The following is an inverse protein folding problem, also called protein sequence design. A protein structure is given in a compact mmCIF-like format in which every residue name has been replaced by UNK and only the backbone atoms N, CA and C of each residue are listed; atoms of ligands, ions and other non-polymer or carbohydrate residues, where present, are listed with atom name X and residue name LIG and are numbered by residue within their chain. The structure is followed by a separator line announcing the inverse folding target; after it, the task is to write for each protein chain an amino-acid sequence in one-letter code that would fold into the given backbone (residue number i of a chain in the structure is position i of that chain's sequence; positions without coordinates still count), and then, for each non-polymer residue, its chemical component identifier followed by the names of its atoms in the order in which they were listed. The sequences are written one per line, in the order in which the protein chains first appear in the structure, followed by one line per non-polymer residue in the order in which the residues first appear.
data_IF_369771607999
#
_entry.id   IF_369771607999
#
_cell.length_a   1.000
_cell.length_b   1.000
_cell.length_c   1.000
_cell.angle_alpha   90.00
_cell.angle_beta   90.00
_cell.angle_gamma   90.00
#
_symmetry.space_group_name_H-M   'P 1'
#
loop_
_entity.id
_entity.type
_entity.pdbx_description
1 polymer ?
#
# COMPACT_ATOMS: atom_id res chain seq x y z
N UNK A 1 -20.01 12.26 20.49
CA UNK A 1 -19.81 12.01 18.83
C UNK A 1 -19.22 12.90 18.05
N UNK A 2 -17.53 12.47 17.72
CA UNK A 2 -16.85 13.77 17.47
C UNK A 2 -15.03 12.91 17.02
N UNK A 3 -15.17 12.17 16.17
CA UNK A 3 -15.06 13.27 14.98
C UNK A 3 -14.18 12.46 13.81
N UNK A 4 -14.57 11.71 12.87
CA UNK A 4 -14.59 10.51 11.77
C UNK A 4 -14.02 11.30 10.26
N UNK A 5 -13.95 12.31 10.03
CA UNK A 5 -13.92 12.69 9.18
C UNK A 5 -12.76 14.10 9.17
N UNK A 6 -11.75 13.81 9.64
CA UNK A 6 -10.79 14.60 8.68
C UNK A 6 -10.22 14.54 7.41
N UNK A 7 -9.99 15.07 6.55
CA UNK A 7 -9.58 15.64 5.27
C UNK A 7 -8.47 15.19 5.31
N UNK A 8 -7.44 15.26 6.27
CA UNK A 8 -5.96 15.06 6.78
C UNK A 8 -5.81 13.72 6.87
N UNK A 9 -6.89 12.95 7.69
CA UNK A 9 -6.42 10.89 7.63
C UNK A 9 -7.07 10.63 6.33
N UNK A 10 -7.12 11.00 4.86
CA UNK A 10 -7.38 10.61 3.85
C UNK A 10 -5.97 10.39 2.69
N UNK A 11 -5.22 9.46 2.57
CA UNK A 11 -3.95 9.35 1.89
C UNK A 11 -4.67 8.88 0.94
N UNK A 12 -4.33 8.89 -0.46
CA UNK A 12 -4.16 7.96 -1.56
C UNK A 12 -3.00 7.38 -1.99
N UNK A 13 -2.09 7.92 -1.77
CA UNK A 13 -0.46 7.12 -2.03
C UNK A 13 0.06 7.05 -1.23
N UNK A 14 0.95 6.19 -0.91
CA UNK A 14 2.09 6.29 -0.39
C UNK A 14 3.64 5.64 -0.42
N UNK A 15 4.49 5.62 0.13
CA UNK A 15 6.08 4.93 -0.29
C UNK A 15 6.20 3.87 0.81
N UNK A 16 7.10 2.69 0.29
CA UNK A 16 7.25 1.93 0.98
C UNK A 16 9.10 1.40 0.37
N UNK A 17 9.68 1.48 1.86
CA UNK A 17 10.89 1.59 1.75
C UNK A 17 11.75 0.47 1.11
N UNK A 18 11.13 -0.67 0.87
CA UNK A 18 11.47 -1.96 -0.07
C UNK A 18 10.06 -2.84 0.58
N UNK A 19 10.31 -3.63 -0.98
CA UNK A 19 8.81 -4.71 -0.93
C UNK A 19 9.78 -6.12 -1.00
N UNK A 20 8.99 -6.70 0.58
CA UNK A 20 10.06 -8.42 0.41
C UNK A 20 8.88 -9.16 0.12
N UNK A 21 9.23 -10.06 -1.41
CA UNK A 21 8.78 -10.66 -2.20
C UNK A 21 8.57 -12.11 -1.72
N UNK A 22 7.47 -12.52 -2.17
CA UNK A 22 7.26 -14.33 -1.82
C UNK A 22 7.50 -14.51 -2.83
N UNK A 23 7.17 -14.18 -4.49
CA UNK A 23 6.90 -15.02 -5.18
C UNK A 23 8.44 -15.57 -5.77
N UNK A 24 8.61 -16.67 -6.59
CA UNK A 24 10.01 -16.90 -7.37
C UNK A 24 10.37 -15.64 -8.48
N UNK A 25 9.06 -15.72 -9.10
CA UNK A 25 9.23 -14.09 -10.23
C UNK A 25 8.77 -13.06 -9.34
N UNK A 26 9.31 -11.56 -9.89
CA UNK A 26 8.88 -10.71 -9.53
C UNK A 26 7.86 -9.97 -10.59
N UNK A 27 6.49 -9.34 -9.94
CA UNK A 27 5.75 -9.18 -11.05
C UNK A 27 6.51 -7.58 -12.09
N UNK A 28 6.64 -7.56 -13.32
CA UNK A 28 6.55 -6.32 -13.80
C UNK A 28 5.81 -5.24 -13.33
N UNK A 29 6.54 -3.70 -12.99
CA UNK A 29 5.51 -2.71 -12.54
C UNK A 29 5.51 -1.74 -13.89
N UNK A 30 4.40 -1.03 -13.72
CA UNK A 30 3.28 -0.63 -12.74
C UNK A 30 2.50 -2.30 -12.67
N UNK A 31 2.06 -2.82 -11.28
CA UNK A 31 1.57 -3.72 -11.23
C UNK A 31 -0.01 -3.99 -10.34
N UNK A 32 -1.15 -3.92 -10.62
CA UNK A 32 -2.40 -3.88 -10.26
C UNK A 32 -2.17 -4.85 -9.43
N UNK A 33 -3.11 -4.78 -7.86
CA UNK A 33 -3.40 -6.05 -6.65
C UNK A 33 -3.90 -5.17 -5.54
N UNK A 34 -4.50 -5.91 -4.81
CA UNK A 34 -4.99 -4.99 -3.55
C UNK A 34 -3.98 -5.51 -2.38
N UNK A 35 -4.02 -4.36 -1.21
CA UNK A 35 -3.40 -4.22 -0.34
C UNK A 35 -3.86 -4.00 0.77
N UNK A 36 -3.47 -4.37 1.78
CA UNK A 36 -3.83 -3.83 3.47
C UNK A 36 -2.59 -3.28 4.42
N UNK A 37 -3.20 -2.05 4.52
CA UNK A 37 -2.20 -1.07 5.21
C UNK A 37 -2.08 -1.52 7.22
N UNK A 38 -3.42 -2.10 7.17
CA UNK A 38 -3.66 -2.72 8.50
C UNK A 38 -4.77 -3.99 8.79
N UNK A 39 -4.01 -4.64 10.04
CA UNK A 39 -4.86 -6.12 10.54
C UNK A 39 -6.01 -5.74 10.35
N UNK A 40 -6.72 -6.86 9.73
CA UNK A 40 -8.01 -7.29 9.54
C UNK A 40 -9.46 -5.98 8.69
N UNK A 41 -8.15 -4.88 7.66
CA UNK A 41 -8.63 -4.00 7.14
C UNK A 41 -9.13 -5.09 5.89
N UNK A 42 -10.50 -4.45 5.32
CA UNK A 42 -10.54 -5.14 3.95
C UNK A 42 -9.56 -5.00 3.19
N UNK A 43 -9.12 -5.48 1.56
CA UNK A 43 -8.17 -5.66 0.65
C UNK A 43 -8.78 -4.35 -0.15
N UNK A 44 -7.51 -3.77 -0.60
CA UNK A 44 -7.75 -2.06 -0.90
C UNK A 44 -7.00 -2.77 -2.24
N UNK A 45 -7.98 -2.05 -3.74
CA UNK A 45 -7.50 -2.00 -4.94
C UNK A 45 -6.09 -0.54 -4.68
N UNK A 46 -5.28 -1.24 -5.32
CA UNK A 46 -4.10 -0.17 -5.75
C UNK A 46 -3.03 -0.58 -6.81
N UNK A 47 -2.63 0.26 -7.43
CA UNK A 47 -1.37 0.13 -8.33
C UNK A 47 0.04 0.37 -7.42
N UNK A 48 0.90 -0.78 -8.09
CA UNK A 48 2.49 -0.99 -7.73
C UNK A 48 3.15 0.07 -8.92
N UNK A 49 4.00 0.93 -8.05
CA UNK A 49 4.97 1.48 -9.33
C UNK A 49 5.98 1.87 -8.57
N UNK A 50 7.46 2.16 -9.30
CA UNK A 50 8.64 2.70 -8.89
C UNK A 50 8.80 4.00 -9.89
N UNK A 51 9.13 5.12 -9.23
CA UNK A 51 9.14 6.56 -9.31
C UNK A 51 10.78 6.70 -9.72
N UNK A 52 11.32 7.51 -10.53
CA UNK A 52 12.46 7.99 -10.82
C UNK A 52 13.75 7.98 -10.02
N UNK A 53 13.44 8.03 -8.99
CA UNK A 53 14.48 8.23 -7.43
C UNK A 53 14.18 6.37 -7.02
N UNK A 54 14.25 5.20 -8.16
CA UNK A 54 13.38 3.77 -7.54
C UNK A 54 13.02 3.71 -5.95
N UNK A 55 12.10 4.20 -5.72
CA UNK A 55 11.46 4.39 -4.92
C UNK A 55 9.83 3.29 -5.19
N UNK A 56 9.50 2.37 -3.84
CA UNK A 56 8.33 1.76 -4.66
C UNK A 56 6.92 3.22 -4.28
N UNK A 57 6.38 3.56 -4.86
CA UNK A 57 5.12 3.96 -4.94
C UNK A 57 3.59 3.04 -4.37
N UNK A 58 3.24 3.26 -4.13
CA UNK A 58 1.77 2.16 -4.30
C UNK A 58 0.45 3.46 -3.85
N UNK A 59 -0.52 3.57 -5.02
CA UNK A 59 -1.22 4.30 -5.62
C UNK A 59 -2.95 3.79 -5.60
N UNK A 60 -3.70 3.94 -4.10
CA UNK A 60 -4.96 3.62 -3.84
C UNK A 60 -5.91 3.97 -4.81
N UNK A 61 -6.95 3.08 -5.17
CA UNK A 61 -8.35 3.80 -6.18
C UNK A 61 -9.17 4.42 -5.63
N UNK A 62 -8.90 3.89 -4.34
CA UNK A 62 -9.80 4.46 -2.71
C UNK A 62 -8.79 5.24 -1.55
N UNK A 63 -9.80 6.15 -0.94
CA UNK A 63 -8.57 7.04 0.09
C UNK A 63 -8.82 5.92 1.27
N UNK A 64 -7.25 5.75 1.76
CA UNK A 64 -7.15 5.02 2.75
C UNK A 64 -7.31 6.08 4.21
N UNK A 65 -7.70 5.44 5.23
CA UNK A 65 -7.68 6.18 6.50
C UNK A 65 -6.99 5.70 7.40
N UNK A 66 -6.17 6.83 7.98
CA UNK A 66 -4.89 6.61 9.02
C UNK A 66 -3.89 5.45 8.91
N UNK A 67 -3.54 5.59 7.16
CA UNK A 67 -2.15 5.16 7.20
C UNK A 67 -0.85 5.41 7.79
N UNK A 68 -0.13 4.71 8.84
CA UNK A 68 0.52 5.27 9.60
C UNK A 68 2.39 5.00 9.19
N UNK A 69 3.44 5.26 8.96
CA UNK A 69 4.75 4.86 8.45
C UNK A 69 4.93 4.60 9.69
N UNK A 70 5.69 3.38 9.36
CA UNK A 70 6.25 2.91 10.27
C UNK A 70 5.17 0.96 10.75
N UNK A 71 4.19 1.37 9.87
CA UNK A 71 3.25 0.43 10.27
C UNK A 71 3.80 -0.93 8.14
N UNK A 72 3.49 -2.20 8.37
CA UNK A 72 3.38 -2.87 7.37
C UNK A 72 2.07 -2.63 6.69
N UNK A 73 2.42 -2.37 4.67
CA UNK A 73 1.90 -3.16 3.66
C UNK A 73 1.83 -4.53 3.44
N UNK A 74 0.50 -5.06 2.96
CA UNK A 74 0.70 -6.37 2.88
C UNK A 74 0.13 -6.23 1.41
N UNK A 75 0.47 -6.86 0.68
CA UNK A 75 0.41 -6.93 -1.28
C UNK A 75 -0.30 -8.62 -1.75
N UNK A 76 -1.43 -8.08 -2.55
CA UNK A 76 -2.58 -9.57 -2.68
C UNK A 76 -2.83 -9.87 -4.08
N UNK A 77 -2.58 -10.48 -4.67
CA UNK A 77 -3.31 -10.81 -6.49
C UNK A 77 -4.84 -12.14 -5.39
N UNK A 78 -5.87 -11.39 -5.67
CA UNK A 78 -6.91 -12.77 -5.21
C UNK A 78 -6.27 -12.96 -3.71
N UNK A 79 -6.51 -14.51 -3.32
CA UNK A 79 -5.82 -15.31 -2.59
C UNK A 79 -4.46 -15.71 -2.07
N UNK A 80 -3.23 -14.89 -3.06
CA UNK A 80 -2.10 -15.16 -3.13
C UNK A 80 -1.59 -13.74 -2.49
N UNK A 81 -0.50 -14.29 -1.11
CA UNK A 81 -0.02 -13.33 -0.33
C UNK A 81 1.62 -12.54 -1.44
N UNK A 82 1.44 -11.66 -2.09
CA UNK A 82 2.32 -10.90 -2.90
C UNK A 82 3.83 -10.96 -1.84
N UNK A 83 3.67 -10.46 -0.71
CA UNK A 83 4.67 -9.53 -0.50
C UNK A 83 3.96 -8.47 0.57
N UNK A 84 5.33 -8.18 0.77
CA UNK A 84 4.89 -6.56 1.66
C UNK A 84 6.23 -5.93 1.86
N UNK A 85 6.28 -4.82 2.73
CA UNK A 85 7.18 -4.11 3.20
C UNK A 85 6.35 -2.72 4.26
N UNK A 86 7.54 -2.07 4.50
CA UNK A 86 7.09 -1.15 5.71
C UNK A 86 7.03 0.69 5.13
N UNK A 87 5.64 0.75 5.23
CA UNK A 87 5.15 2.44 4.51
C UNK A 87 6.41 3.37 5.46
N UNK A 88 7.10 4.36 4.43
CA UNK A 88 7.80 5.44 4.63
C UNK A 88 7.22 6.56 5.14
N UNK A 89 6.14 7.22 4.17
CA UNK A 89 5.66 7.84 4.05
C UNK A 89 4.13 7.90 3.37
N UNK A 90 3.32 9.07 3.86
CA UNK A 90 1.91 8.53 2.88
C UNK A 90 1.49 10.16 2.75
N UNK A 91 1.02 10.73 1.44
CA UNK A 91 0.58 11.41 1.34
C UNK A 91 -1.05 11.68 0.20
#
# INVERSE_FOLDING_TARGET
AQDHDHPLLHNKNLTVLNINWILEEIPELPFKCTAKCRYRQSDQNCTIEIDKNNQFIVNFESSQRAITPGQFIVFYEKNICLGGGIINSVY
#
